data_IF_742258234582
#
_entry.id   IF_742258234582
#
_cell.length_a   1.000
_cell.length_b   1.000
_cell.length_c   1.000
_cell.angle_alpha   90.00
_cell.angle_beta   90.00
_cell.angle_gamma   90.00
#
_symmetry.space_group_name_H-M   'P 1'
#
loop_
_entity.id
_entity.type
_entity.pdbx_description
1 polymer ?
#
# COMPACT_ATOMS: atom_id res chain seq x y z
N UNK A 1 -74.87 -23.67 -13.44
CA UNK A 1 -74.36 -24.46 -12.07
C UNK A 1 -73.31 -23.69 -11.32
N UNK A 2 -73.32 -22.73 -10.31
CA UNK A 2 -72.36 -22.18 -9.36
C UNK A 2 -72.29 -23.57 -8.02
N UNK A 3 -70.93 -23.58 -8.29
CA UNK A 3 -70.08 -24.05 -6.78
C UNK A 3 -69.44 -22.54 -6.38
N UNK A 4 -69.70 -22.29 -5.28
CA UNK A 4 -69.41 -21.52 -4.54
C UNK A 4 -68.00 -21.87 -3.49
N UNK A 5 -66.79 -21.37 -3.40
CA UNK A 5 -66.52 -21.47 -2.53
C UNK A 5 -65.64 -20.05 -1.66
N UNK A 6 -66.10 -20.26 -0.38
CA UNK A 6 -66.19 -19.35 0.57
C UNK A 6 -64.72 -19.33 1.07
N UNK A 7 -63.58 -18.76 1.02
CA UNK A 7 -62.71 -18.93 1.86
C UNK A 7 -62.71 -17.38 3.33
N UNK A 8 -62.28 -17.47 4.39
CA UNK A 8 -62.59 -16.70 5.67
C UNK A 8 -61.08 -15.74 5.25
N UNK A 9 -61.14 -14.54 5.76
CA UNK A 9 -59.61 -13.61 5.73
C UNK A 9 -59.87 -13.83 7.13
N UNK A 10 -58.71 -14.36 7.79
CA UNK A 10 -58.01 -13.93 9.19
C UNK A 10 -57.13 -12.47 9.16
N UNK A 11 -57.53 -11.99 9.94
CA UNK A 11 -57.37 -10.87 11.05
C UNK A 11 -56.38 -10.71 11.36
N UNK A 12 -54.64 -11.32 11.43
CA UNK A 12 -53.77 -10.92 12.54
C UNK A 12 -53.51 -9.97 12.74
N UNK A 13 -53.93 -9.39 14.07
CA UNK A 13 -53.68 -8.39 14.91
C UNK A 13 -51.90 -8.69 15.28
N UNK A 14 -51.28 -7.93 14.65
CA UNK A 14 -50.19 -7.45 15.39
C UNK A 14 -49.54 -6.45 16.81
N UNK A 15 -50.08 -7.62 17.61
CA UNK A 15 -49.62 -6.71 18.70
C UNK A 15 -48.01 -6.23 19.06
N UNK A 16 -47.47 -5.16 18.63
CA UNK A 16 -46.27 -4.37 18.23
C UNK A 16 -46.17 -3.86 20.22
N UNK A 17 -46.00 -4.50 21.41
CA UNK A 17 -45.62 -4.19 22.91
C UNK A 17 -44.41 -3.83 22.20
N UNK A 18 -44.16 -2.01 22.32
CA UNK A 18 -43.05 -1.31 22.47
C UNK A 18 -41.76 -2.15 23.56
N UNK A 19 -40.23 -1.76 23.67
CA UNK A 19 -39.16 -2.53 24.34
C UNK A 19 -39.99 -1.55 25.94
N UNK A 20 -40.34 -0.17 25.91
CA UNK A 20 -40.44 0.14 26.95
C UNK A 20 -41.43 -0.26 27.96
N UNK A 21 -42.35 -0.91 27.63
CA UNK A 21 -43.58 -2.37 28.41
C UNK A 21 -42.97 -2.93 28.82
N UNK A 22 -41.92 -3.55 28.21
CA UNK A 22 -41.51 -4.71 28.82
C UNK A 22 -39.81 -4.27 30.04
N UNK A 23 -39.43 -3.22 29.85
CA UNK A 23 -38.68 -3.03 30.31
C UNK A 23 -39.49 -2.28 31.97
N UNK A 24 -40.59 -2.02 32.12
CA UNK A 24 -41.36 -1.33 33.21
C UNK A 24 -41.55 -2.78 33.87
N UNK A 25 -42.00 -3.91 33.13
CA UNK A 25 -42.50 -5.10 34.00
C UNK A 25 -41.48 -6.00 34.40
N UNK A 26 -40.21 -5.88 33.72
CA UNK A 26 -38.75 -6.69 34.27
C UNK A 26 -37.74 -6.06 34.64
N UNK A 27 -38.21 -4.75 34.97
CA UNK A 27 -36.95 -4.26 35.69
C UNK A 27 -35.61 -4.43 35.23
N UNK A 28 -35.28 -4.84 34.28
CA UNK A 28 -34.20 -5.40 33.60
C UNK A 28 -34.18 -3.76 31.79
N UNK A 29 -33.16 -3.09 31.83
CA UNK A 29 -32.84 -2.16 31.09
C UNK A 29 -31.87 -2.88 30.03
N UNK A 30 -32.12 -2.83 28.65
CA UNK A 30 -31.90 -3.61 27.52
C UNK A 30 -30.29 -3.09 27.03
N UNK A 31 -29.22 -4.17 27.57
CA UNK A 31 -28.29 -3.45 27.05
C UNK A 31 -28.14 -4.01 25.83
N UNK A 32 -27.49 -3.00 24.83
CA UNK A 32 -27.45 -3.60 23.67
C UNK A 32 -25.83 -4.12 23.54
N UNK A 33 -25.99 -5.24 22.79
CA UNK A 33 -24.84 -5.96 22.58
C UNK A 33 -23.73 -4.70 21.80
N UNK A 34 -22.46 -4.70 22.92
CA UNK A 34 -21.16 -4.10 21.94
C UNK A 34 -20.50 -4.36 21.15
N UNK A 35 -21.18 -4.13 19.84
CA UNK A 35 -20.10 -4.72 18.93
C UNK A 35 -18.73 -3.80 18.50
N UNK A 36 -18.80 -2.95 19.17
CA UNK A 36 -17.62 -2.54 19.13
C UNK A 36 -16.53 -3.43 19.75
N UNK A 37 -16.70 -4.49 21.17
CA UNK A 37 -15.50 -4.96 21.78
C UNK A 37 -14.92 -6.15 20.99
N UNK A 38 -15.60 -6.88 19.99
CA UNK A 38 -15.12 -7.85 19.21
C UNK A 38 -14.37 -7.65 18.35
N UNK A 39 -14.65 -6.56 17.20
CA UNK A 39 -13.74 -5.62 16.30
C UNK A 39 -12.85 -5.42 16.46
N UNK A 40 -12.54 -4.60 18.13
CA UNK A 40 -11.09 -3.86 18.74
C UNK A 40 -10.54 -5.34 19.36
N UNK A 41 -10.80 -6.65 19.72
CA UNK A 41 -10.43 -7.98 20.30
C UNK A 41 -9.36 -8.64 19.22
N UNK A 42 -10.13 -8.12 17.99
CA UNK A 42 -10.00 -9.16 16.56
C UNK A 42 -8.39 -8.27 15.71
N UNK A 43 -8.92 -7.17 16.13
CA UNK A 43 -7.80 -5.94 15.89
C UNK A 43 -6.17 -6.41 16.58
N UNK A 44 -6.68 -6.57 18.03
CA UNK A 44 -5.50 -6.18 18.80
C UNK A 44 -4.71 -7.74 18.67
N UNK A 45 -5.42 -9.09 18.06
CA UNK A 45 -4.70 -10.10 17.94
C UNK A 45 -3.79 -10.81 16.60
N UNK A 46 -4.08 -9.77 15.92
CA UNK A 46 -3.41 -9.90 14.60
C UNK A 46 -1.80 -10.26 14.03
N UNK A 47 -1.48 -11.15 14.08
CA UNK A 47 -0.34 -11.48 13.77
C UNK A 47 0.26 -11.19 12.48
N UNK A 48 1.45 -10.81 12.18
CA UNK A 48 1.99 -10.54 10.95
C UNK A 48 1.61 -11.63 9.80
N UNK A 49 1.48 -11.17 8.70
CA UNK A 49 0.58 -12.00 7.27
C UNK A 49 1.92 -12.38 6.27
N UNK A 50 1.90 -13.55 6.12
CA UNK A 50 2.73 -14.28 4.95
C UNK A 50 2.25 -14.91 4.01
N UNK A 51 2.09 -14.55 2.95
CA UNK A 51 1.76 -15.95 1.57
C UNK A 51 3.17 -15.83 0.93
N UNK A 52 3.20 -17.62 0.53
CA UNK A 52 3.63 -17.86 -0.57
C UNK A 52 3.10 -19.16 -1.48
N UNK A 53 3.55 -18.78 -2.79
CA UNK A 53 2.95 -20.31 -3.47
C UNK A 53 3.87 -20.00 -4.66
N UNK A 54 4.09 -21.56 -5.01
CA UNK A 54 5.05 -22.60 -6.27
C UNK A 54 3.83 -23.04 -6.73
N UNK A 55 4.33 -22.84 -8.30
CA UNK A 55 3.63 -23.29 -9.46
C UNK A 55 4.45 -23.59 -10.66
N UNK A 56 4.31 -25.07 -10.70
CA UNK A 56 5.31 -25.50 -11.67
C UNK A 56 4.35 -26.57 -13.38
N UNK A 57 4.65 -26.11 -14.46
CA UNK A 57 4.02 -27.00 -15.40
C UNK A 57 4.97 -27.70 -16.04
N UNK A 58 4.42 -28.83 -17.06
CA UNK A 58 5.13 -29.95 -17.20
C UNK A 58 6.57 -29.80 -18.32
N UNK A 59 6.59 -28.75 -19.04
CA UNK A 59 7.55 -28.09 -20.05
C UNK A 59 8.51 -27.66 -18.77
N UNK A 60 8.80 -27.36 -17.14
CA UNK A 60 9.42 -27.10 -16.73
C UNK A 60 9.74 -25.46 -16.27
N UNK A 61 9.02 -25.12 -16.46
CA UNK A 61 8.21 -23.77 -16.07
C UNK A 61 7.93 -23.33 -14.60
N UNK A 62 8.29 -22.24 -13.66
CA UNK A 62 8.00 -22.28 -12.65
C UNK A 62 7.37 -20.63 -12.23
N UNK A 63 6.47 -20.36 -11.70
CA UNK A 63 5.74 -19.61 -10.75
C UNK A 63 6.38 -19.23 -9.70
N UNK A 64 7.16 -18.56 -9.36
CA UNK A 64 7.11 -18.12 -7.66
C UNK A 64 6.29 -16.91 -7.26
N UNK A 65 5.07 -17.05 -6.34
CA UNK A 65 4.94 -15.76 -5.60
C UNK A 65 5.18 -15.46 -4.41
N UNK A 66 4.87 -14.47 -3.82
CA UNK A 66 5.43 -14.49 -2.44
C UNK A 66 4.95 -13.24 -2.13
N UNK A 67 3.65 -12.76 -0.47
CA UNK A 67 3.41 -11.49 0.02
C UNK A 67 3.47 -11.68 1.20
N UNK A 68 4.01 -10.12 1.81
CA UNK A 68 3.90 -10.37 3.11
C UNK A 68 3.87 -9.22 3.92
N UNK A 69 3.01 -8.65 4.99
CA UNK A 69 2.72 -7.70 5.60
C UNK A 69 2.73 -7.56 7.13
N UNK A 70 2.95 -6.54 7.39
CA UNK A 70 3.41 -6.06 9.12
C UNK A 70 1.94 -6.85 9.96
N UNK A 71 2.04 -6.76 11.25
CA UNK A 71 0.59 -7.09 12.42
C UNK A 71 0.22 -5.72 12.16
N UNK A 72 0.70 -4.52 12.36
CA UNK A 72 0.34 -3.08 12.44
C UNK A 72 -0.67 -3.25 10.98
N UNK A 73 -0.35 -3.71 9.87
CA UNK A 73 -1.25 -3.42 8.30
C UNK A 73 -2.27 -4.64 9.03
N UNK A 74 -2.42 -5.92 9.54
CA UNK A 74 -3.11 -6.58 9.51
C UNK A 74 -4.03 -6.52 10.53
N UNK A 75 -3.76 -5.90 11.51
CA UNK A 75 -4.64 -5.28 12.77
C UNK A 75 -5.70 -4.28 12.38
N UNK A 76 -5.58 -3.94 10.97
CA UNK A 76 -6.57 -3.13 9.98
C UNK A 76 -7.28 -3.35 9.58
N UNK A 77 -8.46 -4.03 10.04
CA UNK A 77 -9.64 -4.96 9.13
C UNK A 77 -9.95 -4.44 7.35
N UNK A 78 -9.97 -3.03 7.19
CA UNK A 78 -10.57 -2.61 5.76
C UNK A 78 -8.91 -2.55 5.10
N UNK A 79 -7.79 -2.20 5.87
CA UNK A 79 -6.24 -2.32 4.95
C UNK A 79 -6.04 -3.78 5.60
N UNK A 80 -6.68 -4.59 5.86
CA UNK A 80 -6.29 -5.82 5.60
C UNK A 80 -6.78 -6.76 4.36
N UNK A 81 -8.69 -6.29 4.29
CA UNK A 81 -9.16 -7.15 3.26
C UNK A 81 -8.46 -5.85 1.36
N UNK A 82 -8.00 -4.68 1.86
CA UNK A 82 -7.56 -4.27 0.44
C UNK A 82 -5.84 -5.08 -0.07
N UNK A 83 -5.44 -5.28 1.24
CA UNK A 83 -4.24 -5.69 1.08
C UNK A 83 -4.26 -7.20 0.75
N UNK A 84 -5.80 -8.14 1.07
CA UNK A 84 -5.37 -9.40 0.51
C UNK A 84 -6.08 -9.16 -0.90
N UNK A 85 -6.69 -8.05 -1.20
CA UNK A 85 -7.67 -7.78 -2.86
C UNK A 85 -6.58 -7.34 -3.68
N UNK A 86 -5.46 -6.78 -3.02
CA UNK A 86 -4.17 -6.65 -3.94
C UNK A 86 -3.83 -7.66 -4.13
N UNK A 87 -3.23 -8.76 -3.16
CA UNK A 87 -2.46 -9.88 -3.27
C UNK A 87 -3.44 -10.76 -4.48
N UNK A 88 -4.69 -10.87 -4.11
CA UNK A 88 -5.52 -11.65 -5.05
C UNK A 88 -5.52 -11.33 -6.59
N UNK A 89 -5.35 -10.25 -6.95
CA UNK A 89 -5.10 -9.82 -8.20
C UNK A 89 -3.81 -9.65 -8.51
N UNK A 90 -3.05 -9.27 -7.85
CA UNK A 90 -0.95 -9.60 -8.51
C UNK A 90 -1.06 -11.37 -8.64
N UNK A 91 -1.91 -12.32 -7.95
CA UNK A 91 -1.62 -13.93 -7.71
C UNK A 91 -2.49 -13.92 -9.47
N UNK A 92 -3.24 -13.42 -9.67
CA UNK A 92 -4.06 -13.87 -10.72
C UNK A 92 -3.35 -13.17 -12.33
N UNK A 93 -3.07 -12.42 -12.02
CA UNK A 93 -2.37 -11.71 -12.79
C UNK A 93 -1.05 -12.52 -13.42
N UNK A 94 -0.10 -12.18 -12.50
CA UNK A 94 0.97 -13.44 -12.51
C UNK A 94 0.77 -14.75 -13.38
N UNK A 95 0.00 -15.24 -12.75
CA UNK A 95 -0.30 -16.42 -12.94
C UNK A 95 -0.82 -16.86 -14.52
N UNK A 96 -1.71 -15.97 -14.66
CA UNK A 96 -2.24 -15.49 -16.24
C UNK A 96 -1.18 -15.27 -17.51
N UNK A 97 -0.42 -14.55 -17.11
CA UNK A 97 0.61 -14.39 -17.58
C UNK A 97 1.81 -15.11 -17.83
N UNK A 98 2.15 -15.74 -16.81
CA UNK A 98 2.84 -17.30 -16.80
C UNK A 98 1.98 -18.07 -17.69
N UNK A 99 1.00 -18.31 -17.54
CA UNK A 99 0.25 -19.51 -18.53
C UNK A 99 0.08 -18.71 -19.63
N UNK A 100 0.13 -18.06 -19.95
CA UNK A 100 0.14 -17.11 -21.17
C UNK A 100 1.77 -17.64 -22.17
N UNK A 101 2.45 -17.34 -21.34
CA UNK A 101 4.15 -17.69 -21.83
C UNK A 101 4.18 -18.74 -22.39
N UNK A 102 3.42 -19.85 -22.38
CA UNK A 102 3.49 -21.43 -22.66
C UNK A 102 3.21 -21.70 -24.32
N UNK A 103 2.51 -20.68 -24.93
CA UNK A 103 2.43 -20.21 -26.27
C UNK A 103 3.55 -20.20 -27.10
N UNK A 104 4.15 -19.05 -26.84
CA UNK A 104 5.13 -18.46 -27.27
C UNK A 104 6.68 -18.74 -26.97
N UNK A 105 6.52 -19.10 -26.17
CA UNK A 105 7.88 -19.61 -25.39
C UNK A 105 8.18 -21.52 -25.84
N UNK A 106 9.15 -22.19 -26.94
CA UNK A 106 9.24 -23.23 -26.26
C UNK A 106 9.68 -23.96 -25.17
N UNK A 107 9.15 -25.21 -25.11
CA UNK A 107 9.61 -25.85 -23.61
C UNK A 107 11.02 -25.78 -23.04
N UNK A 108 12.15 -25.70 -23.94
CA UNK A 108 13.13 -25.52 -23.82
C UNK A 108 13.79 -23.98 -23.24
N UNK A 109 13.07 -23.35 -23.51
CA UNK A 109 13.38 -21.87 -22.87
C UNK A 109 12.63 -21.38 -21.85
N UNK A 110 13.17 -22.17 -20.98
CA UNK A 110 12.90 -22.38 -18.98
C UNK A 110 13.24 -20.55 -19.07
N UNK A 111 14.36 -19.46 -19.47
CA UNK A 111 13.99 -18.03 -18.87
C UNK A 111 12.66 -17.39 -19.61
N UNK A 112 12.30 -17.73 -20.95
CA UNK A 112 10.86 -17.48 -21.22
C UNK A 112 9.35 -17.51 -20.51
N UNK A 113 9.58 -19.27 -19.83
CA UNK A 113 8.74 -20.06 -19.09
C UNK A 113 8.88 -19.80 -17.62
N UNK A 114 9.53 -18.80 -17.03
CA UNK A 114 9.70 -18.73 -15.27
C UNK A 114 8.82 -17.45 -15.37
N UNK A 115 7.98 -17.29 -14.08
CA UNK A 115 7.54 -15.91 -13.97
C UNK A 115 8.00 -15.44 -12.35
N UNK A 116 7.78 -14.90 -11.48
CA UNK A 116 7.96 -14.48 -10.32
C UNK A 116 7.55 -13.18 -10.03
N UNK A 117 7.01 -13.14 -8.42
CA UNK A 117 6.57 -11.95 -7.94
C UNK A 117 6.61 -11.75 -6.97
N UNK A 118 6.80 -11.22 -5.67
CA UNK A 118 7.40 -10.81 -4.33
C UNK A 118 6.92 -9.61 -3.88
N UNK A 119 6.13 -9.71 -3.36
CA UNK A 119 5.97 -8.20 -2.02
C UNK A 119 5.94 -7.93 -0.92
N UNK A 120 6.77 -7.29 -0.28
CA UNK A 120 6.71 -7.01 0.92
C UNK A 120 6.43 -5.91 1.31
N UNK A 121 5.69 -5.15 2.25
CA UNK A 121 5.11 -4.38 2.80
C UNK A 121 6.02 -4.39 4.86
N UNK A 122 6.36 -3.38 4.89
CA UNK A 122 7.46 -2.68 6.09
C UNK A 122 6.92 -1.00 6.55
N UNK A 123 6.72 -0.80 7.91
CA UNK A 123 5.67 0.00 8.70
C UNK A 123 7.46 0.73 8.24
N UNK A 124 7.15 2.17 7.88
CA UNK A 124 7.46 3.11 7.46
C UNK A 124 7.51 4.28 9.01
N UNK A 125 6.30 4.13 9.17
CA UNK A 125 5.52 5.11 10.52
C UNK A 125 4.10 4.84 11.12
N UNK A 126 4.16 4.50 12.58
CA UNK A 126 3.02 3.88 13.19
C UNK A 126 2.17 5.29 13.66
N UNK A 127 1.30 6.28 13.28
CA UNK A 127 1.11 7.43 14.08
C UNK A 127 -0.19 6.93 14.56
N UNK A 128 -1.14 7.66 15.24
CA UNK A 128 -2.75 7.55 15.69
C UNK A 128 -3.47 7.89 14.65
N UNK A 129 -3.58 8.90 13.67
CA UNK A 129 -4.06 9.02 12.85
C UNK A 129 -3.73 8.23 11.58
N UNK A 130 -2.41 7.93 11.24
CA UNK A 130 -1.92 6.96 9.98
C UNK A 130 -0.94 6.09 10.30
N UNK A 131 -1.19 5.00 9.38
CA UNK A 131 0.02 4.09 9.12
C UNK A 131 0.70 4.34 7.87
N UNK A 132 1.82 4.48 7.85
CA UNK A 132 2.54 4.83 6.52
C UNK A 132 3.43 3.54 6.32
N UNK A 133 3.21 2.91 5.28
CA UNK A 133 4.32 1.11 4.64
C UNK A 133 4.78 1.98 3.52
N UNK A 134 6.09 0.92 3.38
CA UNK A 134 6.24 0.82 1.94
C UNK A 134 6.24 -0.75 1.63
N UNK A 135 6.19 -0.92 0.77
CA UNK A 135 6.09 -2.18 -0.14
C UNK A 135 7.04 -2.20 -1.50
N UNK A 136 8.28 -3.24 -0.79
CA UNK A 136 9.61 -3.55 -1.55
C UNK A 136 8.98 -4.82 -2.32
N UNK A 137 8.90 -4.48 -3.72
CA UNK A 137 8.59 -5.93 -4.81
C UNK A 137 9.50 -6.09 -5.89
N UNK A 138 9.36 -6.94 -5.90
CA UNK A 138 10.23 -7.70 -7.19
C UNK A 138 9.28 -8.78 -8.49
N UNK A 139 9.54 -8.23 -9.49
CA UNK A 139 8.68 -9.18 -10.82
C UNK A 139 9.72 -9.93 -11.92
N UNK A 140 9.65 -10.95 -12.60
CA UNK A 140 9.95 -11.38 -13.53
C UNK A 140 9.48 -12.19 -14.23
N UNK A 141 8.81 -11.95 -15.48
CA UNK A 141 8.13 -12.41 -16.47
C UNK A 141 8.95 -12.55 -17.56
N UNK A 142 10.17 -13.58 -17.45
CA UNK A 142 10.99 -14.07 -18.50
C UNK A 142 12.01 -12.61 -18.70
N UNK A 143 12.84 -13.21 -19.70
CA UNK A 143 14.04 -12.21 -20.35
C UNK A 143 15.30 -11.85 -19.24
N UNK A 144 16.12 -11.58 -19.65
CA UNK A 144 17.34 -11.49 -19.00
C UNK A 144 17.50 -11.21 -17.92
N UNK A 145 16.30 -9.85 -17.19
CA UNK A 145 16.40 -10.05 -15.55
C UNK A 145 15.49 -9.79 -14.81
N UNK A 146 15.14 -9.61 -13.33
CA UNK A 146 13.53 -9.34 -13.32
C UNK A 146 13.86 -7.84 -13.25
N UNK A 147 12.71 -6.86 -12.35
CA UNK A 147 12.51 -5.82 -12.01
C UNK A 147 12.37 -6.06 -10.76
N UNK A 148 12.40 -4.81 -10.20
CA UNK A 148 12.22 -4.43 -8.94
C UNK A 148 11.68 -3.09 -8.64
N UNK A 149 10.79 -2.25 -7.61
CA UNK A 149 10.74 -1.20 -6.98
C UNK A 149 10.21 -1.15 -5.61
N UNK A 150 10.17 0.22 -5.05
CA UNK A 150 9.51 0.19 -4.09
C UNK A 150 7.88 1.15 -3.98
N UNK A 151 6.87 1.09 -3.65
CA UNK A 151 5.88 1.51 -3.56
C UNK A 151 5.49 2.23 -1.82
N UNK A 152 4.44 3.33 -2.63
CA UNK A 152 4.01 3.45 -0.76
C UNK A 152 2.76 3.54 -0.35
N UNK A 153 2.52 3.76 1.20
CA UNK A 153 1.09 3.01 1.12
C UNK A 153 1.11 4.20 2.12
N UNK A 154 -0.31 4.55 2.28
CA UNK A 154 -0.22 5.20 3.87
C UNK A 154 -1.97 5.04 3.96
N UNK A 155 -2.42 4.16 4.93
CA UNK A 155 -3.25 4.28 5.42
C UNK A 155 -3.91 5.46 6.00
N UNK A 156 -4.92 6.01 6.19
CA UNK A 156 -5.67 7.17 7.15
C UNK A 156 -7.21 6.55 7.69
N UNK A 157 -6.64 6.52 9.11
CA UNK A 157 -6.99 5.24 10.25
C UNK A 157 -8.74 6.03 10.01
N UNK A 158 -8.81 7.41 9.95
CA UNK A 158 -10.34 8.06 10.08
C UNK A 158 -11.15 7.19 9.03
N UNK A 159 -10.29 8.02 7.71
CA UNK A 159 -11.46 7.87 6.24
C UNK A 159 -11.31 6.51 5.78
N UNK A 160 -10.34 5.73 7.19
CA UNK A 160 -10.60 3.97 6.08
C UNK A 160 -9.96 3.86 4.45
N UNK A 161 -9.16 4.80 4.25
CA UNK A 161 -8.76 5.04 3.05
C UNK A 161 -6.67 4.63 2.45
N UNK A 162 -6.80 4.13 1.79
CA UNK A 162 -5.34 4.07 1.43
C UNK A 162 -4.92 5.13 0.65
N UNK A 163 -3.77 6.00 0.54
CA UNK A 163 -3.06 6.96 -0.54
C UNK A 163 -1.46 6.82 -0.96
N UNK A 164 -0.75 7.25 -1.44
CA UNK A 164 0.41 7.47 -1.26
C UNK A 164 1.16 8.24 -0.84
N UNK A 165 1.85 8.15 -0.32
CA UNK A 165 2.54 9.41 0.44
C UNK A 165 2.75 11.00 -0.24
N UNK A 166 3.16 10.94 -1.56
CA UNK A 166 3.38 11.73 -2.24
C UNK A 166 1.67 12.53 -2.33
N UNK A 167 0.34 12.05 -2.30
CA UNK A 167 -0.66 12.29 -2.65
C UNK A 167 -1.13 13.62 -1.41
N UNK A 168 -0.52 13.51 -0.09
CA UNK A 168 -0.82 14.39 0.68
C UNK A 168 -0.23 15.38 0.81
N UNK A 169 0.82 15.75 -0.06
CA UNK A 169 1.41 16.94 -0.82
C UNK A 169 0.63 18.02 -1.93
N UNK A 170 0.35 19.14 -1.95
CA UNK A 170 0.05 19.50 -2.98
C UNK A 170 -0.02 18.89 -4.66
N UNK A 171 1.44 19.51 -5.04
CA UNK A 171 1.84 17.88 -6.39
C UNK A 171 3.23 17.91 -5.79
N UNK A 172 3.79 16.65 -6.91
CA UNK A 172 5.31 16.27 -6.34
C UNK A 172 5.95 17.71 -6.64
N UNK A 173 5.53 18.54 -7.76
CA UNK A 173 6.20 19.43 -7.83
C UNK A 173 6.32 20.42 -7.12
N UNK A 174 5.56 20.47 -6.44
CA UNK A 174 5.23 21.26 -5.03
C UNK A 174 6.12 20.92 -3.89
N UNK A 175 6.08 19.74 -3.57
CA UNK A 175 6.85 18.82 -2.90
C UNK A 175 8.78 19.36 -3.35
N UNK A 176 9.06 19.02 -4.53
CA UNK A 176 10.31 19.15 -5.15
C UNK A 176 10.71 20.23 -5.00
N UNK A 177 9.96 21.39 -5.15
CA UNK A 177 10.42 23.30 -5.23
C UNK A 177 10.68 22.86 -3.75
N UNK A 178 10.02 22.55 -2.68
CA UNK A 178 10.04 22.85 -1.25
C UNK A 178 10.81 22.21 -0.49
N UNK A 179 11.57 20.88 -1.28
CA UNK A 179 13.47 20.32 -0.95
C UNK A 179 13.94 21.38 -1.55
N UNK A 180 13.87 21.83 -2.34
CA UNK A 180 15.03 22.73 -3.33
C UNK A 180 15.89 22.13 -3.87
N UNK A 181 17.23 22.73 -4.20
CA UNK A 181 18.61 21.96 -4.21
C UNK A 181 19.32 20.94 -3.57
N UNK A 182 18.88 20.70 -2.53
CA UNK A 182 18.93 19.79 -1.62
C UNK A 182 18.53 18.26 -2.02
N UNK A 183 17.48 18.16 -2.83
CA UNK A 183 17.24 17.10 -3.73
C UNK A 183 18.53 16.39 -4.52
N UNK A 184 18.70 17.35 -5.71
CA UNK A 184 19.86 17.09 -6.44
C UNK A 184 21.05 16.66 -6.04
N UNK A 185 21.40 17.88 -4.99
CA UNK A 185 22.89 17.46 -4.12
C UNK A 185 23.11 16.21 -3.19
N UNK A 186 21.76 15.87 -2.72
CA UNK A 186 21.75 14.55 -2.34
C UNK A 186 21.69 13.27 -2.81
N UNK A 187 21.61 13.72 -3.86
CA UNK A 187 21.07 12.37 -5.30
C UNK A 187 22.81 12.73 -5.47
N UNK A 188 22.96 14.05 -6.25
CA UNK A 188 24.58 13.68 -6.31
C UNK A 188 25.61 12.98 -5.87
N UNK A 189 25.43 13.41 -3.88
CA UNK A 189 26.32 12.83 -3.61
C UNK A 189 25.86 11.61 -3.15
N UNK A 190 25.18 10.77 -3.24
CA UNK A 190 24.85 9.25 -3.67
C UNK A 190 25.12 8.61 -4.65
N UNK A 191 25.31 9.57 -5.68
CA UNK A 191 26.33 8.71 -7.45
C UNK A 191 27.43 8.67 -6.43
N UNK A 192 28.52 9.73 -6.02
CA UNK A 192 29.92 9.69 -5.89
C UNK A 192 29.87 8.48 -4.71
N UNK A 193 29.20 7.91 -4.00
CA UNK A 193 29.10 6.96 -3.04
C UNK A 193 29.08 5.57 -3.37
N UNK A 194 28.34 5.62 -4.78
CA UNK A 194 28.75 4.26 -5.73
C UNK A 194 29.59 4.18 -6.25
N UNK A 195 30.51 5.07 -6.76
CA UNK A 195 31.40 5.12 -7.39
C UNK A 195 30.97 5.97 -8.76
N UNK A 196 30.16 6.29 -9.03
CA UNK A 196 29.78 7.05 -9.79
C UNK A 196 29.79 8.70 -9.98
N UNK A 197 30.20 9.15 -11.17
CA UNK A 197 30.13 10.65 -11.37
C UNK A 197 29.06 11.27 -10.83
N UNK A 198 28.94 12.68 -10.27
CA UNK A 198 27.63 13.23 -10.76
C UNK A 198 26.97 13.63 -11.97
N UNK A 199 25.42 13.99 -12.02
CA UNK A 199 25.42 14.62 -13.10
C UNK A 199 26.00 15.61 -13.52
N UNK A 200 26.75 15.32 -14.38
CA UNK A 200 27.20 16.45 -15.14
C UNK A 200 26.13 17.72 -16.08
N UNK A 201 25.98 18.81 -16.22
CA UNK A 201 24.98 19.48 -17.09
C UNK A 201 25.08 19.03 -18.56
N UNK A 202 24.65 17.67 -19.11
CA UNK A 202 24.84 17.16 -20.25
C UNK A 202 23.34 16.77 -21.06
N UNK A 203 23.50 16.36 -22.09
CA UNK A 203 22.41 15.41 -22.65
C UNK A 203 22.24 14.43 -22.24
N UNK A 204 23.01 13.31 -21.76
CA UNK A 204 23.29 12.33 -21.10
C UNK A 204 21.87 11.92 -20.77
N UNK A 205 21.43 10.49 -20.97
CA UNK A 205 19.68 10.16 -20.10
C UNK A 205 19.66 10.11 -18.92
N UNK A 206 20.29 10.40 -17.83
CA UNK A 206 20.61 10.38 -16.92
C UNK A 206 21.27 11.48 -15.87
N UNK A 207 21.37 12.57 -16.80
CA UNK A 207 22.34 13.74 -16.29
C UNK A 207 21.17 14.81 -15.80
N UNK A 208 20.18 14.40 -15.75
CA UNK A 208 19.11 15.76 -15.40
C UNK A 208 18.98 15.46 -14.06
N UNK A 209 18.54 15.85 -12.67
CA UNK A 209 17.91 15.47 -11.71
C UNK A 209 16.35 14.93 -11.87
N UNK A 210 15.87 14.12 -11.97
CA UNK A 210 14.39 13.66 -12.01
C UNK A 210 13.47 14.06 -10.71
N UNK A 211 12.30 14.36 -11.28
CA UNK A 211 11.21 15.09 -10.92
C UNK A 211 10.95 14.09 -9.60
N UNK A 212 9.94 14.59 -8.59
CA UNK A 212 9.67 13.34 -7.69
C UNK A 212 8.17 12.61 -8.11
N UNK A 213 7.50 13.47 -9.73
CA UNK A 213 6.80 12.45 -10.01
C UNK A 213 7.53 11.16 -10.64
N UNK A 214 8.66 11.33 -10.97
CA UNK A 214 9.25 9.94 -11.29
C UNK A 214 9.54 9.00 -10.08
N UNK A 215 9.62 10.01 -8.86
CA UNK A 215 10.29 8.46 -7.73
C UNK A 215 8.78 8.51 -6.56
N UNK A 216 8.83 7.45 -5.55
CA UNK A 216 8.16 7.12 -4.63
C UNK A 216 8.81 8.00 -3.63
N UNK A 217 7.86 8.72 -3.03
CA UNK A 217 7.84 9.35 -1.56
C UNK A 217 7.41 8.91 -0.35
N UNK A 218 7.83 7.96 0.63
CA UNK A 218 7.69 7.63 1.67
C UNK A 218 7.58 8.63 2.80
N UNK A 219 6.81 9.05 3.57
CA UNK A 219 6.05 10.04 5.28
C UNK A 219 6.55 9.07 5.95
N UNK A 220 7.31 9.48 7.14
CA UNK A 220 7.97 8.79 7.64
C UNK A 220 8.21 9.99 9.57
N UNK A 221 8.45 9.05 10.29
CA UNK A 221 8.65 9.72 11.52
C UNK A 221 9.39 8.92 12.39
N UNK A 222 10.37 9.99 13.58
CA UNK A 222 11.29 9.36 13.93
C UNK A 222 10.49 10.40 15.77
N UNK A 223 9.72 10.80 15.68
CA UNK A 223 8.98 11.20 16.98
C UNK A 223 7.58 10.29 17.64
N UNK A 224 7.12 9.40 16.53
CA UNK A 224 6.02 8.73 16.67
C UNK A 224 4.85 9.32 16.91
N UNK A 225 4.49 10.86 16.71
CA UNK A 225 3.64 12.04 16.77
C UNK A 225 2.93 12.31 15.54
N UNK A 226 3.90 12.77 15.14
CA UNK A 226 3.71 13.15 13.37
C UNK A 226 5.02 12.49 12.23
N UNK A 227 4.41 13.01 11.24
CA UNK A 227 5.47 13.08 10.37
C UNK A 227 5.88 13.91 10.35
N UNK A 228 7.36 13.65 10.93
CA UNK A 228 9.00 14.52 10.70
C UNK A 228 10.31 14.70 10.02
N UNK A 229 9.84 13.55 8.55
CA UNK A 229 10.81 13.22 7.64
C UNK A 229 9.81 12.63 6.14
N UNK A 230 10.47 12.74 5.20
CA UNK A 230 9.97 11.71 3.71
C UNK A 230 11.33 11.30 3.73
N UNK A 231 10.99 10.02 2.99
CA UNK A 231 12.15 9.22 2.11
C UNK A 231 12.16 9.42 0.19
N UNK A 232 13.06 9.56 -0.54
CA UNK A 232 12.76 9.91 -2.13
C UNK A 232 13.37 8.83 -2.25
N UNK A 233 12.69 8.08 -3.23
CA UNK A 233 13.30 7.01 -3.45
C UNK A 233 13.11 6.74 -5.50
N UNK A 234 14.04 7.13 -6.30
CA UNK A 234 14.42 6.46 -7.22
C UNK A 234 14.72 5.40 -7.48
N UNK A 235 13.89 4.62 -8.75
CA UNK A 235 13.82 3.35 -8.52
C UNK A 235 15.36 3.30 -9.63
N UNK A 236 15.54 1.56 -10.24
CA UNK A 236 16.44 1.44 -11.72
C UNK A 236 15.80 2.48 -12.82
N UNK A 237 16.67 2.52 -13.69
CA UNK A 237 16.56 3.57 -14.86
C UNK A 237 15.97 4.44 -14.63
N UNK A 238 15.99 5.46 -13.45
CA UNK A 238 15.13 7.01 -13.06
C UNK A 238 16.31 7.85 -13.07
N UNK A 239 17.23 7.61 -12.22
CA UNK A 239 18.50 8.67 -11.88
C UNK A 239 19.73 7.72 -12.47
N UNK A 240 19.62 6.54 -13.36
CA UNK A 240 20.77 6.02 -12.94
C UNK A 240 20.31 4.19 -13.85
N UNK A 241 21.43 3.50 -14.15
CA UNK A 241 21.47 2.37 -14.57
C UNK A 241 20.73 1.16 -13.91
N UNK A 242 20.42 0.51 -14.55
CA UNK A 242 19.73 -0.79 -13.76
C UNK A 242 20.83 -1.42 -12.84
N UNK A 243 22.24 -1.73 -13.34
CA UNK A 243 23.63 -2.45 -12.84
C UNK A 243 23.83 -1.05 -11.34
N UNK A 244 23.52 0.41 -11.28
CA UNK A 244 23.83 0.88 -10.58
C UNK A 244 22.74 1.21 -9.05
N UNK A 245 21.86 0.12 -9.44
CA UNK A 245 20.25 0.31 -8.85
C UNK A 245 19.63 1.62 -8.09
N UNK A 246 18.90 1.27 -7.36
CA UNK A 246 18.09 2.52 -6.73
C UNK A 246 18.98 3.61 -6.09
N UNK A 247 18.21 4.86 -5.38
CA UNK A 247 18.33 5.52 -4.74
C UNK A 247 17.45 6.07 -3.67
N UNK A 248 17.63 5.89 -2.62
CA UNK A 248 16.99 6.44 -1.66
C UNK A 248 17.55 7.72 -0.64
N UNK A 249 16.53 8.30 -0.52
CA UNK A 249 17.44 9.72 -0.11
C UNK A 249 16.55 10.20 0.99
N UNK A 250 17.23 10.58 2.56
CA UNK A 250 16.25 11.04 3.33
C UNK A 250 16.43 12.22 3.55
N UNK A 251 15.11 13.13 3.94
CA UNK A 251 15.12 14.37 4.41
C UNK A 251 14.51 14.64 5.82
N UNK A 252 15.00 15.42 6.24
CA UNK A 252 14.44 15.83 7.47
C UNK A 252 13.29 17.07 6.97
N UNK A 253 11.49 16.74 7.43
CA UNK A 253 10.74 18.17 6.95
C UNK A 253 10.78 19.27 7.63
N UNK A 254 11.14 20.17 6.36
CA UNK A 254 11.37 21.53 7.11
C UNK A 254 10.26 22.49 6.95
N UNK A 255 10.07 23.58 7.20
CA UNK A 255 9.05 24.50 7.01
C UNK A 255 8.54 24.60 6.11
N UNK A 256 9.21 24.71 4.60
CA UNK A 256 8.69 24.51 3.62
C UNK A 256 8.07 23.59 3.09
N UNK A 257 8.83 22.64 3.02
CA UNK A 257 8.04 21.43 2.70
C UNK A 257 6.68 20.81 3.50
N UNK A 258 6.94 21.55 4.90
CA UNK A 258 5.34 21.65 5.17
C UNK A 258 4.20 22.37 4.57
N UNK A 259 4.70 23.91 4.35
CA UNK A 259 3.64 24.01 3.29
C UNK A 259 3.37 23.88 2.09
N UNK A 260 4.14 23.17 2.00
CA UNK A 260 3.44 22.08 0.68
C UNK A 260 2.79 20.95 1.11
N UNK A 261 2.26 20.39 2.13
CA UNK A 261 1.28 19.40 2.41
C UNK A 261 0.13 20.28 2.72
N UNK A 262 -0.71 19.53 1.71
CA UNK A 262 -2.33 20.36 1.53
C UNK A 262 -2.92 20.73 3.16
N UNK A 263 -3.54 20.78 3.17
CA UNK A 263 -4.65 22.13 4.18
C UNK A 263 -4.63 20.70 5.09
N UNK A 264 -5.68 19.84 4.40
CA UNK A 264 -6.34 18.72 5.28
C UNK A 264 -5.24 17.51 6.03
N UNK A 265 -4.27 17.11 5.57
CA UNK A 265 -3.14 16.68 6.21
C UNK A 265 -2.04 17.43 7.16
N UNK A 266 -2.39 18.68 6.78
CA UNK A 266 -1.45 19.30 7.47
C UNK A 266 -0.59 19.04 9.02
N UNK A 267 -2.00 18.64 10.01
CA UNK A 267 -1.92 18.65 11.34
C UNK A 267 -1.31 17.03 11.51
N UNK A 268 -1.00 16.29 10.38
CA UNK A 268 -0.39 14.91 10.97
C UNK A 268 1.45 15.61 10.55
N UNK A 269 1.86 16.38 10.07
CA UNK A 269 3.20 16.68 9.61
C UNK A 269 3.66 17.60 10.44
N UNK A 270 4.87 17.53 10.79
CA UNK A 270 5.38 18.88 11.88
C UNK A 270 7.31 18.70 11.21
N UNK A 271 7.77 20.17 10.99
CA UNK A 271 9.11 20.21 11.24
C UNK A 271 9.99 19.78 12.01
N UNK A 272 10.87 18.84 11.57
CA UNK A 272 11.94 18.35 12.64
C UNK A 272 13.08 19.70 13.11
N UNK A 273 12.82 19.29 14.50
CA UNK A 273 13.50 19.70 15.56
C UNK A 273 15.27 19.77 15.60
#
# INVERSE_FOLDING_TARGET
MPLRFMLPAVLCLAGCSSPAEVAEKTGVEPTAPDSSSELDTAARSAAAFAYSKQLSEAGGGKMDFSYSWPKEAASQAKLAEYLRAKLDRDFAETKSGWESSFKDCPADAISCRNYSLAAKYEVVADLPGYLSLSNAFSTYTGGAHGMYGLESLVWDRKNQAVMDGVAMFRSPAALGAAIGDELCSSLDAARVQKGMEPAEAGDGFFDACPGLDEATVLVGSSNKKTFDRITVWYGPYVAGSYAEGAYELDFPMTTAMLEAVKPAYRAAFSAKK
#
